data_IF_285200074713
#
_entry.id   IF_285200074713
#
_cell.length_a   1.000
_cell.length_b   1.000
_cell.length_c   1.000
_cell.angle_alpha   90.00
_cell.angle_beta   90.00
_cell.angle_gamma   90.00
#
_symmetry.space_group_name_H-M   'P 1'
#
loop_
_entity.id
_entity.type
_entity.pdbx_description
1 polymer ?
#
# COMPACT_ATOMS: atom_id res chain seq x y z
N UNK A 1 -4.07 -3.80 -9.32
CA UNK A 1 -2.33 -3.24 -9.46
C UNK A 1 -1.00 -4.56 -8.87
N UNK A 2 -0.15 -4.56 -9.83
CA UNK A 2 0.77 -5.36 -9.93
C UNK A 2 2.08 -4.92 -9.23
N UNK A 3 2.75 -5.36 -8.53
CA UNK A 3 4.39 -5.24 -7.87
C UNK A 3 5.14 -6.39 -8.30
N UNK A 4 6.48 -6.06 -8.77
CA UNK A 4 7.54 -6.73 -8.65
C UNK A 4 8.47 -6.55 -7.23
N UNK A 5 8.77 -7.90 -6.98
CA UNK A 5 9.79 -7.86 -5.71
C UNK A 5 10.84 -8.96 -6.20
N UNK A 6 11.91 -8.47 -5.95
CA UNK A 6 12.97 -9.38 -5.59
C UNK A 6 12.84 -10.45 -4.68
N UNK A 7 12.54 -11.69 -4.64
CA UNK A 7 12.73 -12.63 -3.46
C UNK A 7 14.29 -13.36 -3.47
N UNK A 8 14.74 -13.42 -2.56
CA UNK A 8 16.43 -13.97 -2.35
C UNK A 8 15.66 -15.29 -1.52
N UNK A 9 16.24 -16.12 -2.20
CA UNK A 9 15.96 -17.66 -1.70
C UNK A 9 17.76 -18.36 -1.94
N UNK A 10 17.99 -19.11 -1.17
CA UNK A 10 19.25 -19.75 -1.66
C UNK A 10 19.99 -19.15 -2.28
N UNK A 11 20.87 -17.60 -1.80
CA UNK A 11 21.38 -16.87 -2.01
C UNK A 11 21.07 -16.66 -3.47
N UNK A 12 20.32 -16.94 -3.77
CA UNK A 12 19.50 -16.29 -5.55
C UNK A 12 18.76 -15.32 -5.32
N UNK A 13 18.34 -14.34 -6.10
CA UNK A 13 17.14 -13.25 -6.26
C UNK A 13 16.61 -13.70 -7.43
N UNK A 14 15.14 -13.61 -7.08
CA UNK A 14 13.98 -14.04 -8.02
C UNK A 14 13.46 -13.02 -8.32
N UNK A 15 13.01 -12.29 -9.10
CA UNK A 15 11.68 -12.01 -9.50
C UNK A 15 10.85 -12.37 -9.62
N UNK A 16 9.41 -11.61 -9.04
CA UNK A 16 8.05 -12.58 -8.53
C UNK A 16 7.26 -11.28 -8.94
N UNK A 17 6.07 -11.44 -9.46
CA UNK A 17 5.41 -10.48 -9.94
C UNK A 17 3.96 -10.71 -8.59
N UNK A 18 3.21 -10.02 -8.08
CA UNK A 18 2.28 -10.02 -7.20
C UNK A 18 1.31 -9.32 -7.60
N UNK A 19 -0.26 -9.67 -7.63
CA UNK A 19 -1.33 -8.86 -8.01
C UNK A 19 -2.17 -8.63 -6.69
N UNK A 20 -2.51 -6.81 -6.42
CA UNK A 20 -3.14 -6.71 -5.25
C UNK A 20 -4.65 -7.46 -5.39
N UNK A 21 -5.29 -7.68 -4.26
CA UNK A 21 -6.44 -8.11 -3.90
C UNK A 21 -7.61 -7.08 -4.78
N UNK A 22 -8.67 -7.83 -5.05
CA UNK A 22 -10.55 -7.07 -4.77
C UNK A 22 -10.15 -6.26 -4.20
N UNK A 23 -10.40 -4.68 -4.05
CA UNK A 23 -10.46 -3.90 -3.15
C UNK A 23 -12.19 -3.99 -2.48
N UNK A 24 -11.82 -4.18 -1.52
CA UNK A 24 -13.35 -4.16 -0.22
C UNK A 24 -13.75 -3.38 0.19
N UNK A 25 -14.71 -3.26 1.67
CA UNK A 25 -14.71 -1.91 2.11
C UNK A 25 -13.95 -1.76 3.50
N UNK A 26 -13.26 -3.02 3.70
CA UNK A 26 -11.72 -3.09 4.77
C UNK A 26 -10.31 -1.92 4.51
N UNK A 27 -10.84 -2.45 3.03
CA UNK A 27 -9.23 -1.81 1.89
C UNK A 27 -9.97 -0.32 2.20
N UNK A 28 -11.21 0.11 2.01
CA UNK A 28 -11.19 1.76 2.06
C UNK A 28 -10.95 2.32 3.33
N UNK A 29 -11.27 1.17 4.78
CA UNK A 29 -11.16 1.61 5.97
C UNK A 29 -10.00 2.29 6.11
N UNK A 30 -9.01 0.84 6.06
CA UNK A 30 -7.42 1.32 6.50
C UNK A 30 -6.97 1.92 5.73
N UNK A 31 -7.21 2.21 4.76
CA UNK A 31 -6.77 3.44 3.62
C UNK A 31 -6.57 4.76 4.72
N UNK A 32 -7.63 4.91 4.96
CA UNK A 32 -8.43 6.27 5.89
C UNK A 32 -7.54 6.36 7.02
N UNK A 33 -7.78 5.23 7.89
CA UNK A 33 -6.86 4.99 8.85
C UNK A 33 -5.09 5.37 8.72
N UNK A 34 -4.10 4.61 8.07
CA UNK A 34 -3.43 5.79 7.87
C UNK A 34 -2.92 6.46 6.89
N UNK A 35 -4.07 7.44 6.03
CA UNK A 35 -4.02 8.44 5.98
C UNK A 35 -3.71 9.66 7.03
N UNK A 36 -4.70 9.39 7.92
CA UNK A 36 -4.88 10.23 8.97
C UNK A 36 -3.82 10.45 9.93
N UNK A 37 -2.64 9.24 9.87
CA UNK A 37 -1.84 8.89 10.62
C UNK A 37 -0.63 9.76 9.85
N UNK A 38 -0.40 9.50 8.73
CA UNK A 38 0.48 10.64 7.47
C UNK A 38 0.16 11.57 7.46
N UNK A 39 -1.10 11.96 7.88
CA UNK A 39 -1.43 13.65 7.42
C UNK A 39 -0.72 14.17 8.90
N UNK A 40 -1.13 14.13 9.82
CA UNK A 40 -0.58 14.06 11.54
C UNK A 40 0.82 14.31 11.52
N UNK A 41 1.33 12.89 11.05
CA UNK A 41 3.08 12.63 10.88
C UNK A 41 3.47 14.18 9.96
N UNK A 42 2.87 14.83 8.47
CA UNK A 42 3.23 15.65 7.92
C UNK A 42 2.83 16.71 8.40
N UNK A 43 1.86 17.04 9.25
CA UNK A 43 1.60 18.43 9.61
C UNK A 43 3.01 18.50 10.85
N UNK A 44 3.13 17.68 11.71
CA UNK A 44 3.98 17.69 12.46
C UNK A 44 5.29 17.86 12.20
N UNK A 45 5.87 17.53 11.10
CA UNK A 45 7.07 17.68 10.45
C UNK A 45 7.57 16.05 11.07
N UNK A 46 7.23 15.10 11.47
CA UNK A 46 8.11 13.86 12.18
C UNK A 46 7.65 12.77 11.31
N UNK A 47 8.35 11.70 10.95
CA UNK A 47 8.06 10.61 10.45
C UNK A 47 8.44 9.68 11.24
N UNK A 48 8.24 8.79 11.24
CA UNK A 48 8.99 7.82 12.30
C UNK A 48 8.98 6.70 12.52
N UNK A 49 9.89 5.55 12.35
CA UNK A 49 9.84 4.05 12.17
C UNK A 49 8.24 3.69 12.15
N UNK A 50 7.35 3.85 12.97
CA UNK A 50 5.98 3.39 13.05
C UNK A 50 5.14 3.75 11.82
N UNK A 51 5.12 5.14 11.40
CA UNK A 51 4.97 5.57 10.26
C UNK A 51 5.13 4.55 9.12
N UNK A 52 6.67 4.42 8.82
CA UNK A 52 6.91 3.88 7.92
C UNK A 52 6.41 2.12 8.21
N UNK A 53 6.50 1.31 8.60
CA UNK A 53 5.99 0.52 9.06
C UNK A 53 4.60 0.06 8.56
N UNK A 54 3.71 0.99 9.25
CA UNK A 54 2.45 1.46 8.89
C UNK A 54 1.95 1.42 7.54
N UNK A 55 2.84 1.79 6.56
CA UNK A 55 3.04 2.40 5.38
C UNK A 55 2.95 0.98 4.68
N UNK A 56 4.34 0.22 4.96
CA UNK A 56 4.50 -1.54 4.26
C UNK A 56 3.71 -2.48 4.92
N UNK A 57 2.51 -2.51 5.75
CA UNK A 57 1.89 -3.34 6.46
C UNK A 57 0.32 -3.21 5.26
N UNK A 58 0.23 -1.74 5.45
CA UNK A 58 -0.67 -1.86 4.13
C UNK A 58 -0.34 -2.05 2.85
N UNK A 59 0.44 -1.89 2.39
CA UNK A 59 1.02 -2.55 1.33
C UNK A 59 0.71 -3.97 1.06
N UNK A 60 1.34 -4.67 2.35
CA UNK A 60 1.21 -6.55 1.90
C UNK A 60 -0.23 -6.46 2.20
N UNK A 61 -0.75 -6.15 2.76
CA UNK A 61 -2.58 -6.38 2.97
C UNK A 61 -3.26 -6.13 1.99
N UNK A 62 -2.85 -5.21 0.92
CA UNK A 62 -3.43 -5.03 -0.22
C UNK A 62 -3.27 -5.63 -0.92
N UNK A 63 -2.35 -6.71 -1.10
CA UNK A 63 -1.56 -7.63 -1.81
C UNK A 63 -1.73 -9.27 -1.17
N UNK A 64 -3.29 -9.06 -0.03
CA UNK A 64 -3.65 -10.32 0.25
C UNK A 64 -2.25 -11.10 1.40
N UNK A 65 -1.19 -10.20 1.48
CA UNK A 65 -0.64 -11.09 2.62
C UNK A 65 0.00 -12.11 1.83
N UNK A 66 0.22 -11.76 0.44
CA UNK A 66 1.01 -12.65 -0.10
C UNK A 66 2.61 -12.51 0.21
N UNK A 67 3.29 -11.99 1.02
CA UNK A 67 4.55 -11.74 0.55
C UNK A 67 4.87 -10.79 2.26
N UNK A 68 5.85 -10.88 2.89
CA UNK A 68 5.66 -10.50 4.37
C UNK A 68 6.61 -9.14 4.48
N UNK A 69 5.93 -8.07 5.20
CA UNK A 69 6.60 -6.82 5.41
C UNK A 69 8.43 -7.25 5.35
N UNK A 70 9.07 -8.02 5.44
CA UNK A 70 10.49 -8.13 5.56
C UNK A 70 10.81 -8.61 4.23
N UNK A 71 10.12 -9.07 3.04
CA UNK A 71 10.01 -9.83 2.10
C UNK A 71 9.94 -8.81 0.85
N UNK A 72 8.88 -7.51 1.07
CA UNK A 72 8.54 -6.37 0.79
C UNK A 72 9.70 -5.37 0.86
N UNK A 73 10.17 -5.15 2.00
CA UNK A 73 11.63 -4.52 2.52
C UNK A 73 12.74 -4.91 1.98
N UNK A 74 13.13 -6.17 1.22
CA UNK A 74 14.16 -6.36 1.19
C UNK A 74 14.01 -6.61 -0.27
N UNK A 75 12.68 -6.60 -1.12
CA UNK A 75 12.56 -6.80 -2.42
C UNK A 75 12.11 -6.06 -3.23
N UNK A 76 11.95 -4.89 -2.61
CA UNK A 76 11.32 -2.98 -2.96
C UNK A 76 12.20 -2.23 -3.13
N UNK A 77 12.61 -1.50 -3.83
CA UNK A 77 13.79 -0.51 -4.36
C UNK A 77 13.10 0.61 -3.64
N UNK A 78 14.21 1.21 -2.76
CA UNK A 78 13.58 2.44 -1.84
C UNK A 78 12.81 3.72 -2.47
N UNK A 79 12.98 3.78 -4.00
CA UNK A 79 12.59 4.90 -4.51
C UNK A 79 11.39 4.21 -4.94
N UNK A 80 10.64 3.10 -4.66
CA UNK A 80 9.58 2.60 -5.44
C UNK A 80 8.47 2.27 -3.90
N UNK A 81 9.04 2.31 -2.89
CA UNK A 81 7.92 2.15 -1.83
C UNK A 81 7.01 3.04 -1.64
N UNK A 82 7.14 4.72 -1.45
CA UNK A 82 6.59 5.61 -1.26
C UNK A 82 4.97 5.58 -2.78
N UNK A 83 5.69 5.54 -3.93
CA UNK A 83 5.18 5.60 -5.49
C UNK A 83 4.16 4.58 -5.07
N UNK A 84 4.41 3.24 -5.08
CA UNK A 84 4.04 2.01 -4.91
C UNK A 84 2.54 1.96 -3.90
N UNK A 85 2.86 2.89 -2.33
CA UNK A 85 1.66 3.27 -1.47
C UNK A 85 0.53 4.24 -1.98
N UNK A 86 1.49 5.22 -2.73
CA UNK A 86 0.44 6.21 -3.29
C UNK A 86 -0.52 5.86 -4.35
N UNK A 87 -0.04 5.00 -4.97
CA UNK A 87 -0.62 4.30 -6.31
C UNK A 87 -1.93 3.29 -5.75
N UNK A 88 -1.77 2.90 -4.98
CA UNK A 88 -2.97 1.63 -4.18
C UNK A 88 -3.72 2.57 -3.53
N UNK A 89 -3.36 4.01 -2.77
CA UNK A 89 -4.27 5.11 -2.07
C UNK A 89 -5.24 5.63 -3.34
N UNK A 90 -4.20 5.77 -4.44
CA UNK A 90 -5.61 5.81 -5.64
C UNK A 90 -6.24 5.52 -6.15
N UNK A 91 -6.04 4.04 -6.29
CA UNK A 91 -6.65 3.40 -6.70
C UNK A 91 -8.20 3.39 -5.70
N UNK A 92 -7.68 2.86 -4.68
CA UNK A 92 -9.03 2.98 -3.46
C UNK A 92 -9.86 4.11 -3.85
N UNK A 93 -9.20 5.08 -3.60
CA UNK A 93 -9.77 6.63 -3.54
C UNK A 93 -10.42 6.66 -5.25
N UNK A 94 -10.03 6.29 -6.21
CA UNK A 94 -10.83 6.52 -7.38
C UNK A 94 -12.23 5.42 -7.45
N UNK A 95 -11.73 4.07 -6.76
CA UNK A 95 -13.00 3.41 -6.92
C UNK A 95 -14.27 3.19 -5.65
N UNK A 96 -13.79 4.24 -5.33
CA UNK A 96 -15.10 4.97 -4.09
C UNK A 96 -15.56 6.39 -4.43
N UNK A 97 -14.93 7.36 -4.77
CA UNK A 97 -15.05 8.11 -5.54
C UNK A 97 -16.39 8.05 -6.50
N UNK A 98 -16.30 7.10 -7.59
CA UNK A 98 -16.79 6.51 -8.80
C UNK A 98 -17.75 6.57 -8.60
N UNK A 99 -18.36 5.53 -7.37
CA UNK A 99 -19.81 5.42 -6.87
C UNK A 99 -20.35 6.61 -6.05
N UNK A 100 -19.44 7.01 -5.13
CA UNK A 100 -20.43 7.97 -4.29
C UNK A 100 -20.62 9.68 -5.48
N UNK A 101 -20.07 9.97 -6.65
CA UNK A 101 -20.26 10.21 -7.32
C UNK A 101 -21.97 10.13 -8.45
N UNK A 102 -22.04 8.66 -8.45
CA UNK A 102 -23.23 8.07 -8.97
C UNK A 102 -24.66 8.34 -7.91
N UNK A 103 -23.98 8.17 -6.59
CA UNK A 103 -24.70 8.54 -5.31
C UNK A 103 -25.25 9.59 -5.61
N UNK A 104 -24.07 10.47 -5.07
CA UNK A 104 -25.18 12.43 -5.36
C UNK A 104 -25.57 13.18 -6.53
N UNK A 105 -25.16 12.27 -7.45
CA UNK A 105 -25.39 12.86 -8.81
C UNK A 105 -27.14 12.89 -8.92
N UNK A 106 -27.98 12.83 -8.16
CA UNK A 106 -29.55 12.48 -8.02
C UNK A 106 -30.34 13.89 -8.19
#
# INVERSE_FOLDING_TARGET
MKIKLEIFENGESIEKEFSSIRMRGRSLKRMLEIQDVMQSAENEGVFTQEHYDLMCEFICEMYGNKFSVDELLDGIYLEDIYPTFMDLSKEIGNKTMKKMENLIKK
#
